data_IF_564662465088
#
_entry.id   IF_564662465088
#
_cell.length_a   1.000
_cell.length_b   1.000
_cell.length_c   1.000
_cell.angle_alpha   90.00
_cell.angle_beta   90.00
_cell.angle_gamma   90.00
#
_symmetry.space_group_name_H-M   'P 1'
#
loop_
_entity.id
_entity.type
_entity.pdbx_description
1 polymer ?
#
# COMPACT_ATOMS: atom_id res chain seq x y z
N UNK A 1 7.29 -4.82 -1.66
CA UNK A 1 6.58 -5.41 -0.21
C UNK A 1 6.48 -4.36 0.73
N UNK A 2 7.07 -3.85 0.90
CA UNK A 2 6.91 -2.50 1.53
C UNK A 2 6.38 -1.09 1.23
N UNK A 3 6.01 -1.41 -0.07
CA UNK A 3 5.21 -0.47 -1.02
C UNK A 3 3.88 -0.81 -0.52
N UNK A 4 3.58 -1.89 -0.92
CA UNK A 4 1.71 -2.44 -0.26
C UNK A 4 1.86 -1.89 0.61
N UNK A 5 2.27 -2.25 1.77
CA UNK A 5 2.19 -1.72 3.47
C UNK A 5 1.94 -0.43 3.98
N UNK A 6 2.89 0.15 3.23
CA UNK A 6 2.75 1.99 3.13
C UNK A 6 1.09 2.27 2.50
N UNK A 7 1.15 1.64 1.47
CA UNK A 7 -0.32 1.62 1.17
C UNK A 7 -1.69 1.89 1.89
N UNK A 8 -1.16 0.09 2.32
CA UNK A 8 -2.38 0.04 3.49
C UNK A 8 -2.48 0.90 4.76
N UNK A 9 -1.01 1.50 5.41
CA UNK A 9 -1.43 2.88 6.02
C UNK A 9 -1.70 3.99 5.67
N UNK A 10 -1.84 4.54 4.79
CA UNK A 10 -2.65 5.21 4.19
C UNK A 10 -3.97 5.30 3.67
N UNK A 11 -4.50 4.23 3.43
CA UNK A 11 -6.08 3.99 3.65
C UNK A 11 -6.31 3.90 5.06
N UNK A 12 -5.75 3.22 5.65
CA UNK A 12 -5.95 3.18 6.75
C UNK A 12 -6.41 4.95 7.84
N UNK A 13 -4.80 5.52 7.74
CA UNK A 13 -5.15 6.74 7.88
C UNK A 13 -6.30 7.90 7.15
N UNK A 14 -6.69 7.57 5.98
CA UNK A 14 -7.57 8.53 5.04
C UNK A 14 -8.93 7.69 5.52
N UNK A 15 -8.67 6.42 5.73
CA UNK A 15 -10.39 5.76 6.28
C UNK A 15 -10.52 6.87 7.46
N UNK A 16 -9.64 6.46 8.54
CA UNK A 16 -9.94 7.76 10.05
C UNK A 16 -9.73 9.17 10.08
N UNK A 17 -9.90 9.62 9.18
CA UNK A 17 -10.05 11.28 8.56
C UNK A 17 -11.74 11.27 7.87
N UNK A 18 -11.99 10.13 7.40
CA UNK A 18 -13.49 10.06 6.70
C UNK A 18 -14.03 9.91 8.00
N UNK A 19 -13.85 9.02 8.84
CA UNK A 19 -14.47 9.37 9.89
C UNK A 19 -15.08 9.98 10.80
N UNK A 20 -13.60 10.77 11.13
CA UNK A 20 -13.33 12.04 12.33
C UNK A 20 -14.48 13.21 11.41
N UNK A 21 -14.69 13.22 10.38
CA UNK A 21 -15.13 14.01 9.22
C UNK A 21 -16.73 13.92 8.99
N UNK A 22 -17.08 12.45 9.11
CA UNK A 22 -18.40 12.25 8.90
C UNK A 22 -18.83 12.27 10.34
N UNK A 23 -18.35 11.48 11.72
CA UNK A 23 -18.79 11.78 13.09
C UNK A 23 -17.56 11.97 14.05
N UNK A 24 -18.23 13.17 14.09
CA UNK A 24 -16.77 14.23 14.89
C UNK A 24 -17.45 13.63 16.55
N UNK A 25 -18.89 13.12 17.05
CA UNK A 25 -18.85 12.88 18.35
C UNK A 25 -18.29 11.19 19.40
N UNK A 26 -17.39 10.74 17.81
CA UNK A 26 -16.92 9.09 18.21
C UNK A 26 -15.58 9.80 19.11
N UNK A 27 -15.91 9.30 20.59
CA UNK A 27 -14.78 9.33 21.13
C UNK A 27 -14.12 8.06 21.10
N UNK A 28 -13.13 8.14 21.07
CA UNK A 28 -12.18 6.31 20.51
C UNK A 28 -11.10 6.30 21.65
N UNK A 29 -10.79 5.42 21.89
CA UNK A 29 -9.21 5.38 22.94
C UNK A 29 -8.06 5.00 21.91
N UNK A 30 -7.18 6.55 21.77
CA UNK A 30 -6.03 6.72 20.86
C UNK A 30 -5.10 5.43 21.42
N UNK A 31 -4.93 4.72 22.38
CA UNK A 31 -3.47 3.82 22.10
C UNK A 31 -4.29 2.41 21.55
N UNK A 32 -5.84 2.13 21.85
CA UNK A 32 -5.93 0.73 21.24
C UNK A 32 -6.41 1.27 19.65
N UNK A 33 -6.58 2.26 19.39
CA UNK A 33 -7.11 2.21 17.93
C UNK A 33 -5.59 2.49 17.02
N UNK A 34 -4.29 2.86 18.15
CA UNK A 34 -3.15 3.11 17.47
C UNK A 34 -2.55 1.72 16.90
N UNK A 35 -2.74 0.68 18.38
CA UNK A 35 -2.16 -1.04 17.99
C UNK A 35 -3.09 -1.58 17.14
N UNK A 36 -4.18 -1.39 17.13
CA UNK A 36 -5.30 -1.73 15.93
C UNK A 36 -4.81 -1.66 14.61
N UNK A 37 -4.54 -0.18 14.42
CA UNK A 37 -3.90 0.51 13.33
C UNK A 37 -2.80 -0.20 12.42
N UNK A 38 -1.75 -0.73 13.39
CA UNK A 38 -0.45 -1.26 13.35
C UNK A 38 -0.93 -2.74 12.57
N UNK A 39 -1.54 -3.38 13.87
CA UNK A 39 -1.38 -4.34 13.34
C UNK A 39 -1.49 -5.10 11.75
N UNK A 40 -2.64 -4.30 11.38
CA UNK A 40 -3.43 -4.85 9.97
C UNK A 40 -2.22 -5.02 9.06
N UNK A 41 -0.90 -3.54 8.71
CA UNK A 41 -0.14 -3.81 8.04
C UNK A 41 1.26 -4.43 8.46
N UNK A 42 1.59 -4.74 9.85
CA UNK A 42 2.49 -5.39 10.12
C UNK A 42 1.69 -6.93 9.58
N UNK A 43 0.74 -7.41 9.93
CA UNK A 43 -0.08 -9.08 9.98
C UNK A 43 0.16 -9.09 7.77
N UNK A 44 -0.10 -8.26 7.61
CA UNK A 44 0.00 -7.88 5.61
C UNK A 44 1.31 -8.22 5.62
N UNK A 45 2.47 -7.60 5.67
CA UNK A 45 3.98 -7.64 5.84
C UNK A 45 4.20 -9.12 6.31
N UNK A 46 4.29 -9.55 7.55
CA UNK A 46 4.62 -10.70 8.10
C UNK A 46 4.06 -11.95 6.78
N UNK A 47 2.90 -11.71 6.33
CA UNK A 47 2.26 -13.09 5.65
C UNK A 47 3.64 -12.58 4.50
N UNK A 48 3.28 -11.96 3.84
CA UNK A 48 4.16 -11.51 2.25
C UNK A 48 5.79 -12.22 2.45
N UNK A 49 6.57 -12.01 3.84
CA UNK A 49 7.69 -12.07 4.06
C UNK A 49 7.67 -13.71 4.36
N UNK A 50 6.76 -14.35 5.25
CA UNK A 50 6.27 -15.94 5.35
C UNK A 50 6.65 -16.35 3.82
N UNK A 51 5.98 -16.03 2.95
CA UNK A 51 5.16 -16.83 1.42
C UNK A 51 6.79 -16.29 0.86
N UNK A 52 7.67 -15.64 0.62
CA UNK A 52 8.73 -15.31 0.30
C UNK A 52 9.63 -16.33 0.97
N UNK A 53 9.68 -16.16 1.88
CA UNK A 53 10.91 -16.78 2.70
C UNK A 53 10.88 -18.49 2.24
N UNK A 54 9.48 -19.42 2.55
CA UNK A 54 8.76 -20.35 1.97
C UNK A 54 9.79 -21.41 0.76
N UNK A 55 9.57 -20.01 -0.19
CA UNK A 55 9.55 -20.18 -1.68
C UNK A 55 11.60 -20.28 -1.99
N UNK A 56 11.93 -19.20 -1.20
CA UNK A 56 13.50 -19.14 -1.53
C UNK A 56 13.93 -20.71 -0.93
N UNK A 57 13.31 -21.15 0.33
CA UNK A 57 14.03 -22.37 0.65
C UNK A 57 13.85 -23.88 -0.11
N UNK A 58 12.75 -23.77 -0.99
CA UNK A 58 13.04 -24.98 -2.23
C UNK A 58 13.60 -24.55 -3.27
N UNK A 59 14.08 -23.33 -3.50
CA UNK A 59 15.38 -22.68 -4.54
C UNK A 59 16.69 -22.90 -4.18
N UNK A 60 16.98 -23.25 -2.67
CA UNK A 60 17.92 -23.28 -2.15
C UNK A 60 19.51 -23.36 -3.02
N UNK A 61 19.64 -23.89 -4.43
CA UNK A 61 20.54 -24.23 -5.42
C UNK A 61 20.85 -22.86 -6.38
N UNK A 62 20.46 -21.93 -6.60
CA UNK A 62 20.76 -20.46 -6.73
C UNK A 62 20.63 -19.93 -6.11
N UNK A 63 22.03 -19.01 -6.65
CA UNK A 63 22.33 -17.54 -5.83
C UNK A 63 21.72 -16.99 -5.48
N UNK A 64 20.95 -16.66 -4.10
CA UNK A 64 19.64 -15.97 -3.15
C UNK A 64 20.46 -14.33 -2.97
N UNK A 65 20.73 -13.67 -4.38
CA UNK A 65 21.08 -12.57 -4.24
C UNK A 65 19.60 -11.79 -3.32
N UNK A 66 20.13 -10.95 -2.08
CA UNK A 66 18.95 -10.00 -1.22
C UNK A 66 18.03 -9.37 -2.49
N UNK A 67 17.22 -9.88 -3.31
CA UNK A 67 15.76 -9.98 -3.85
C UNK A 67 15.02 -10.23 -3.60
N UNK A 68 14.37 -9.57 -2.57
CA UNK A 68 13.50 -10.05 -2.02
C UNK A 68 12.08 -9.85 -2.80
N UNK A 69 12.21 -8.93 -3.57
CA UNK A 69 10.98 -8.92 -4.63
C UNK A 69 11.11 -9.48 -6.19
N UNK A 70 12.35 -10.40 -6.12
CA UNK A 70 12.19 -11.04 -7.65
C UNK A 70 11.74 -12.64 -7.23
N UNK A 71 11.53 -12.82 -5.75
CA UNK A 71 10.70 -14.52 -5.96
C UNK A 71 9.56 -14.49 -5.91
N UNK A 72 9.03 -13.22 -6.16
CA UNK A 72 7.06 -12.88 -6.82
C UNK A 72 7.31 -12.84 -8.44
N UNK A 73 8.29 -13.85 -8.99
CA UNK A 73 8.39 -13.71 -10.26
C UNK A 73 7.69 -14.90 -10.93
N UNK A 74 6.51 -15.40 -11.73
CA UNK A 74 5.42 -16.54 -11.66
C UNK A 74 4.21 -15.89 -10.94
N UNK A 75 3.26 -16.91 -10.92
CA UNK A 75 2.09 -17.10 -10.65
C UNK A 75 1.37 -16.31 -9.69
N UNK A 76 2.30 -15.68 -8.82
CA UNK A 76 1.95 -15.09 -7.92
C UNK A 76 2.30 -13.34 -7.98
N UNK A 77 2.58 -13.39 -9.13
CA UNK A 77 2.73 -11.80 -9.59
C UNK A 77 1.41 -10.97 -10.20
N UNK A 78 0.53 -11.92 -10.87
CA UNK A 78 -0.83 -11.53 -11.25
C UNK A 78 -1.81 -11.39 -9.89
N UNK A 79 -1.88 -12.00 -8.93
CA UNK A 79 -2.84 -11.75 -7.84
C UNK A 79 -2.39 -10.28 -7.09
N UNK A 80 -0.83 -10.53 -6.94
CA UNK A 80 -0.38 -9.54 -6.07
C UNK A 80 -0.39 -7.89 -6.75
N UNK A 81 -0.23 -8.15 -7.69
CA UNK A 81 -0.40 -6.99 -8.92
C UNK A 81 -2.10 -6.38 -8.94
N UNK A 82 -3.29 -7.01 -9.07
CA UNK A 82 -4.52 -7.31 -8.86
C UNK A 82 -4.81 -6.91 -7.15
N UNK A 83 -4.25 -7.36 -6.11
CA UNK A 83 -4.52 -6.34 -5.20
C UNK A 83 -3.71 -5.17 -5.09
N UNK A 84 -2.86 -5.15 -5.56
CA UNK A 84 -2.41 -3.27 -5.18
C UNK A 84 -3.10 -2.81 -5.98
N UNK A 85 -3.58 -2.74 -6.74
CA UNK A 85 -4.69 -2.08 -8.25
C UNK A 85 -5.93 -2.05 -7.44
N UNK A 86 -6.70 -3.00 -6.68
CA UNK A 86 -7.55 -2.78 -5.60
C UNK A 86 -7.39 -1.98 -4.49
N UNK A 87 -6.61 -2.01 -3.84
CA UNK A 87 -6.00 -0.91 -2.88
C UNK A 87 -6.06 0.27 -3.07
N UNK A 88 -5.51 0.56 -4.49
CA UNK A 88 -5.07 1.87 -5.44
C UNK A 88 -5.99 2.45 -5.45
N UNK A 89 -7.68 1.89 -6.40
CA UNK A 89 -8.98 2.28 -6.50
C UNK A 89 -9.42 2.74 -5.38
N UNK A 90 -9.28 1.98 -3.96
CA UNK A 90 -10.04 1.69 -2.70
C UNK A 90 -9.10 3.69 -1.94
N UNK A 91 -7.97 3.39 -2.31
CA UNK A 91 -7.50 4.69 -2.22
C UNK A 91 -7.98 6.02 -2.52
N UNK A 92 -8.01 5.95 -3.90
CA UNK A 92 -8.42 6.89 -4.70
C UNK A 92 -9.84 7.35 -3.76
N UNK A 93 -10.70 5.81 -3.94
CA UNK A 93 -12.22 6.60 -3.36
C UNK A 93 -12.44 7.39 -1.63
N UNK A 94 -11.62 6.69 -1.28
CA UNK A 94 -11.94 7.40 0.21
C UNK A 94 -10.90 8.74 0.18
N UNK A 95 -10.34 9.33 -0.67
CA UNK A 95 -9.85 10.63 -0.41
C UNK A 95 -10.38 11.33 -1.49
N UNK A 96 -11.02 10.71 -2.59
CA UNK A 96 -12.38 11.58 -3.44
C UNK A 96 -13.68 11.62 -2.53
N UNK A 97 -13.83 10.75 -1.92
CA UNK A 97 -15.07 11.03 -0.54
C UNK A 97 -14.82 12.15 0.41
N UNK A 98 -13.86 11.88 0.93
CA UNK A 98 -13.17 13.54 1.86
C UNK A 98 -12.56 14.74 1.21
N UNK A 99 -12.21 14.58 -0.32
CA UNK A 99 -12.09 15.83 -0.61
C UNK A 99 -13.75 16.11 -1.07
N UNK A 100 -14.80 15.17 -1.69
CA UNK A 100 -16.58 15.75 -1.88
C UNK A 100 -16.91 16.56 -0.70
N UNK A 101 -16.18 15.61 0.22
CA UNK A 101 -17.19 16.18 1.56
C UNK A 101 -16.57 17.63 2.23
N UNK A 102 -15.69 18.03 2.12
CA UNK A 102 -14.80 18.72 2.46
C UNK A 102 -15.23 20.23 1.88
N UNK A 103 -15.63 20.16 0.58
CA UNK A 103 -16.25 20.81 -0.33
C UNK A 103 -17.34 21.23 -0.18
N UNK A 104 -18.48 19.90 0.11
CA UNK A 104 -19.70 20.34 0.37
C UNK A 104 -19.81 20.98 1.72
N UNK A 105 -19.24 20.16 3.09
CA UNK A 105 -19.91 20.95 4.18
C UNK A 105 -19.11 22.34 4.72
N UNK A 106 -18.34 22.88 3.42
CA UNK A 106 -17.37 24.15 4.38
C UNK A 106 -16.95 23.71 6.03
N UNK A 107 -16.22 22.67 5.91
CA UNK A 107 -15.56 22.34 7.28
C UNK A 107 -14.32 23.13 7.47
N UNK A 108 -15.09 24.03 9.09
CA UNK A 108 -14.79 24.91 8.68
C UNK A 108 -13.32 25.09 10.07
N UNK A 109 -12.31 24.19 10.18
CA UNK A 109 -11.22 24.45 10.70
C UNK A 109 -9.89 24.40 9.57
N UNK A 110 -8.91 25.46 9.76
CA UNK A 110 -7.87 25.76 9.21
C UNK A 110 -6.65 25.03 8.99
N UNK A 111 -6.86 24.31 10.02
CA UNK A 111 -6.01 22.67 10.50
C UNK A 111 -6.39 21.72 9.54
N UNK A 112 -7.86 21.07 10.09
CA UNK A 112 -8.36 20.32 9.38
C UNK A 112 -8.03 20.20 7.71
N UNK A 113 -7.74 21.26 6.89
CA UNK A 113 -7.63 21.27 5.22
C UNK A 113 -6.26 21.56 5.35
N UNK A 114 -5.56 21.92 6.00
CA UNK A 114 -4.08 22.04 5.71
C UNK A 114 -3.52 19.94 5.98
N UNK A 115 -4.15 19.56 7.23
CA UNK A 115 -3.69 18.04 7.10
C UNK A 115 -4.47 17.27 6.20
N UNK A 116 -5.70 17.73 5.26
CA UNK A 116 -6.08 17.18 4.24
C UNK A 116 -5.12 16.96 3.08
N UNK A 117 -5.00 18.32 2.96
CA UNK A 117 -3.71 19.02 1.84
C UNK A 117 -2.82 18.05 1.87
N UNK A 118 -1.81 17.63 2.70
CA UNK A 118 -1.18 17.38 3.09
C UNK A 118 -1.37 15.78 2.73
N UNK A 119 -2.10 14.81 3.29
CA UNK A 119 -2.47 13.38 2.99
C UNK A 119 -2.63 13.35 1.64
N UNK A 120 -3.39 14.24 1.13
CA UNK A 120 -3.72 14.59 -0.50
C UNK A 120 -2.00 14.42 -1.47
N UNK A 121 -1.42 15.20 -1.27
CA UNK A 121 0.32 15.13 -1.55
C UNK A 121 0.74 13.60 -2.01
N UNK A 122 0.74 13.80 -0.48
CA UNK A 122 1.03 11.78 -0.44
C UNK A 122 0.65 10.70 -1.12
N UNK A 123 -0.55 10.85 -0.91
CA UNK A 123 -1.11 10.05 -1.93
C UNK A 123 -0.94 10.22 -3.55
N UNK A 124 -0.98 10.73 -3.42
CA UNK A 124 -0.36 11.34 -5.39
C UNK A 124 0.78 10.69 -5.54
N UNK A 125 1.98 11.16 -4.58
CA UNK A 125 2.94 10.44 -4.86
C UNK A 125 3.18 9.20 -4.26
N UNK A 126 2.22 8.23 -3.76
CA UNK A 126 2.21 6.70 -3.71
C UNK A 126 1.62 6.54 -4.46
N UNK A 127 0.26 6.97 -5.11
CA UNK A 127 -0.65 6.53 -6.79
C UNK A 127 0.46 6.50 -7.74
N UNK A 128 1.49 7.82 -8.17
CA UNK A 128 1.97 7.36 -9.27
C UNK A 128 3.40 6.88 -8.69
N UNK A 129 4.21 6.92 -7.31
CA UNK A 129 5.15 5.80 -7.08
C UNK A 129 5.11 4.60 -7.21
N UNK A 130 3.57 3.94 -7.64
CA UNK A 130 3.64 2.57 -7.76
C UNK A 130 3.63 2.01 -9.15
N UNK A 131 2.73 2.57 -10.41
CA UNK A 131 2.89 2.53 -11.64
C UNK A 131 4.64 2.79 -12.17
N UNK A 132 5.25 3.59 -11.77
CA UNK A 132 6.53 3.84 -12.30
C UNK A 132 7.69 2.87 -11.42
N UNK A 133 7.27 2.34 -10.26
CA UNK A 133 8.41 1.19 -9.85
C UNK A 133 7.64 -0.30 -10.31
N UNK A 134 6.62 -0.54 -10.69
CA UNK A 134 6.11 -1.62 -11.50
C UNK A 134 6.41 -1.57 -13.15
N UNK A 135 6.27 -0.67 -13.50
CA UNK A 135 6.81 -0.68 -14.57
C UNK A 135 8.64 -1.09 -15.02
N UNK A 136 9.47 -0.41 -14.09
CA UNK A 136 10.88 -0.25 -14.00
C UNK A 136 11.14 -2.12 -13.41
N UNK A 137 10.27 -2.52 -12.47
CA UNK A 137 10.14 -4.07 -12.59
C UNK A 137 10.06 -4.97 -13.88
N UNK A 138 8.59 -3.93 -14.51
CA UNK A 138 8.59 -5.16 -15.69
C UNK A 138 9.77 -4.84 -16.60
N UNK A 139 10.12 -3.89 -16.84
CA UNK A 139 11.30 -3.42 -17.91
C UNK A 139 12.65 -4.19 -17.54
N UNK A 140 13.38 -4.24 -16.57
CA UNK A 140 14.18 -5.01 -15.79
C UNK A 140 14.36 -6.39 -15.46
N UNK A 141 13.29 -7.57 -15.78
CA UNK A 141 12.61 -8.51 -15.92
C UNK A 141 13.07 -9.36 -17.05
N UNK A 142 13.68 -8.49 -18.02
CA UNK A 142 14.77 -9.44 -19.08
C UNK A 142 16.48 -8.96 -19.60
N UNK A 143 17.23 -10.16 -19.25
CA UNK A 143 17.45 -11.42 -20.54
C UNK A 143 18.21 -12.26 -19.60
N UNK A 144 18.10 -11.80 -18.29
CA UNK A 144 19.28 -12.99 -17.75
C UNK A 144 18.71 -14.79 -17.50
N UNK A 145 17.50 -14.92 -17.93
CA UNK A 145 16.23 -16.08 -17.66
C UNK A 145 16.26 -17.11 -18.91
N UNK A 146 16.38 -16.14 -20.04
CA UNK A 146 16.70 -16.83 -21.82
C UNK A 146 17.55 -17.73 -21.76
N UNK A 147 18.39 -17.95 -20.81
CA UNK A 147 20.21 -18.54 -21.55
C UNK A 147 20.08 -19.62 -20.45
N UNK A 148 18.87 -20.11 -20.00
CA UNK A 148 19.04 -21.62 -19.36
C UNK A 148 18.07 -22.72 -19.40
N UNK A 149 17.58 -22.61 -20.60
CA UNK A 149 16.64 -23.16 -21.19
C UNK A 149 17.36 -24.11 -22.30
N UNK A 150 18.11 -23.45 -22.86
CA UNK A 150 18.94 -24.50 -24.42
C UNK A 150 20.18 -25.19 -23.57
#
# INVERSE_FOLDING_TARGET
>A
MFFSSTMIITILVGSDRLLTVLFPHITYNKIKYLIGMSIIPMGYSAIWAIISYSRMAIAADTQVICTLDQFVTGDLRTPKNYINICLSIFMLSTYASIWIFLRLKKVGSSFTRRVIKALTIIMLIEVLAWPTLAHFRTANAHPKYMELTD
#
